data_IF_814301733999
#
_entry.id   IF_814301733999
#
_cell.length_a   1.000
_cell.length_b   1.000
_cell.length_c   1.000
_cell.angle_alpha   90.00
_cell.angle_beta   90.00
_cell.angle_gamma   90.00
#
_symmetry.space_group_name_H-M   'P 1'
#
loop_
_entity.id
_entity.type
_entity.pdbx_description
1 polymer ?
#
# COMPACT_ATOMS: atom_id res chain seq x y z
N UNK A 1 -4.86 -0.91 7.50
CA UNK A 1 -5.67 -1.27 6.70
C UNK A 1 -6.23 -2.40 6.94
N UNK A 2 -6.49 -2.67 8.33
CA UNK A 2 -7.05 -3.83 8.69
C UNK A 2 -5.87 -5.44 9.05
N UNK A 3 -6.73 -6.15 8.71
CA UNK A 3 -5.83 -7.79 9.45
C UNK A 3 -5.91 -8.10 8.14
N UNK A 4 -7.08 -8.38 7.53
CA UNK A 4 -7.24 -8.56 6.27
C UNK A 4 -6.75 -7.83 4.83
N UNK A 5 -6.12 -6.81 5.54
CA UNK A 5 -5.85 -5.56 4.28
C UNK A 5 -6.93 -4.76 3.50
N UNK A 6 -8.03 -4.78 3.63
CA UNK A 6 -9.18 -4.69 3.38
C UNK A 6 -9.70 -3.01 3.69
N UNK A 7 -9.22 -2.21 4.10
CA UNK A 7 -9.24 -0.80 4.64
C UNK A 7 -10.13 -0.72 5.75
N UNK A 8 -10.71 -1.98 6.67
CA UNK A 8 -11.32 -1.92 7.76
C UNK A 8 -10.73 -2.32 8.82
N UNK A 9 -9.16 -1.16 8.83
CA UNK A 9 -8.88 -1.54 10.56
C UNK A 9 -9.30 -0.97 11.65
N UNK A 10 -8.77 -0.82 13.01
CA UNK A 10 -9.32 -1.07 13.77
C UNK A 10 -9.43 1.18 14.23
N UNK A 11 -8.91 1.59 13.54
CA UNK A 11 -8.03 2.94 13.69
C UNK A 11 -9.31 3.37 12.28
N UNK A 12 -10.01 2.84 11.31
CA UNK A 12 -10.68 3.24 10.32
C UNK A 12 -11.91 4.42 10.51
N UNK A 13 -12.82 4.00 11.68
CA UNK A 13 -14.01 4.90 12.05
C UNK A 13 -13.29 6.12 12.26
N UNK A 14 -12.14 6.47 12.72
CA UNK A 14 -11.69 7.77 12.80
C UNK A 14 -10.90 8.30 12.39
N UNK A 15 -11.05 8.17 10.90
CA UNK A 15 -10.09 8.85 9.89
C UNK A 15 -10.89 9.88 8.55
N UNK A 16 -10.80 10.40 8.53
CA UNK A 16 -11.61 11.22 7.22
C UNK A 16 -11.39 10.69 5.78
N UNK A 17 -10.22 10.39 5.93
CA UNK A 17 -10.39 9.18 4.44
C UNK A 17 -9.99 7.87 4.78
N UNK A 18 -10.67 7.07 4.19
CA UNK A 18 -11.06 5.18 4.02
C UNK A 18 -9.50 5.04 3.75
N UNK A 19 -8.84 4.38 4.56
CA UNK A 19 -7.78 3.75 4.05
C UNK A 19 -8.14 2.19 2.70
N UNK A 20 -7.30 2.73 2.18
CA UNK A 20 -7.05 2.20 0.78
C UNK A 20 -7.58 0.78 0.88
N UNK A 21 -8.03 -0.01 0.43
CA UNK A 21 -8.33 -1.94 -0.14
C UNK A 21 -7.31 -2.65 -0.86
N UNK A 22 -6.50 -3.30 -0.39
CA UNK A 22 -5.85 -4.32 -0.86
C UNK A 22 -6.02 -5.04 -1.46
N UNK A 23 -7.25 -5.92 -0.81
CA UNK A 23 -8.25 -7.06 -1.75
C UNK A 23 -8.63 -6.37 -2.79
N UNK A 24 -8.42 -5.37 -3.19
CA UNK A 24 -9.23 -4.89 -4.90
C UNK A 24 -8.33 -5.17 -5.82
N UNK A 25 -8.49 -6.38 -6.08
CA UNK A 25 -7.67 -6.61 -7.42
C UNK A 25 -7.69 -5.89 -8.48
N UNK A 26 -8.90 -5.14 -9.24
CA UNK A 26 -8.86 -4.44 -9.91
C UNK A 26 -8.28 -2.97 -9.84
N UNK A 27 -8.34 -2.20 -8.55
CA UNK A 27 -8.04 -1.05 -8.32
C UNK A 27 -5.64 -1.78 -8.38
N UNK A 28 -5.54 -2.87 -7.63
CA UNK A 28 -4.49 -3.15 -7.17
C UNK A 28 -3.58 -3.30 -8.36
N UNK A 29 -4.13 -4.32 -9.57
CA UNK A 29 -3.12 -4.47 -10.60
C UNK A 29 -2.86 -3.61 -11.40
N UNK A 30 -3.44 -2.46 -11.25
CA UNK A 30 -3.17 -0.94 -11.60
C UNK A 30 -2.52 0.09 -11.06
N UNK A 31 -1.52 -0.73 -10.10
CA UNK A 31 -0.46 -0.17 -9.19
C UNK A 31 1.11 -1.07 -9.41
N UNK A 32 2.01 0.14 -10.05
CA UNK A 32 3.44 -0.88 -10.36
C UNK A 32 3.98 -0.98 -8.82
N UNK A 33 4.87 -2.04 -8.24
CA UNK A 33 5.51 -2.08 -7.24
C UNK A 33 6.09 -1.27 -6.83
N UNK A 34 7.30 -0.48 -7.73
CA UNK A 34 7.67 0.76 -7.04
C UNK A 34 6.67 1.97 -6.68
N UNK A 35 5.37 1.94 -7.15
CA UNK A 35 4.35 3.09 -6.70
C UNK A 35 3.82 2.33 -5.23
N UNK A 36 3.99 1.03 -5.08
CA UNK A 36 3.58 0.84 -3.75
C UNK A 36 4.53 1.08 -2.76
N UNK A 37 5.89 0.63 -3.58
CA UNK A 37 7.23 0.82 -2.26
C UNK A 37 7.38 2.46 -1.80
N UNK A 38 7.27 3.41 -3.06
CA UNK A 38 7.41 4.40 -2.42
C UNK A 38 6.07 4.94 -1.42
N UNK A 39 5.02 4.70 -1.55
CA UNK A 39 4.21 4.99 -1.04
C UNK A 39 3.87 4.97 0.31
N UNK A 40 4.72 3.44 0.78
CA UNK A 40 5.55 2.79 2.19
C UNK A 40 6.43 3.68 2.64
N UNK A 41 7.38 4.42 1.83
CA UNK A 41 8.58 4.86 2.05
C UNK A 41 8.59 6.12 2.32
N UNK A 42 8.04 7.08 1.48
CA UNK A 42 7.74 8.46 1.69
C UNK A 42 6.36 8.59 2.10
N UNK A 43 5.75 7.87 2.58
CA UNK A 43 4.28 7.97 2.77
C UNK A 43 3.00 9.26 2.13
N UNK A 44 1.48 8.88 2.25
CA UNK A 44 0.51 9.32 1.60
C UNK A 44 0.82 10.81 1.50
N UNK A 45 1.40 11.91 1.81
CA UNK A 45 1.63 12.88 1.98
C UNK A 45 2.55 13.53 0.97
N UNK A 46 3.21 12.69 0.38
CA UNK A 46 4.35 13.21 -0.60
C UNK A 46 3.19 12.55 -1.79
N UNK A 47 2.90 11.20 -2.06
CA UNK A 47 2.09 10.56 -2.57
C UNK A 47 0.71 11.22 -2.92
N UNK A 48 0.17 12.16 -2.78
CA UNK A 48 -0.90 12.37 -2.51
C UNK A 48 -2.38 12.18 -2.11
N UNK A 49 -2.11 11.37 -0.75
CA UNK A 49 -2.98 10.67 -0.24
C UNK A 49 -3.40 11.33 1.01
N UNK A 50 -3.86 10.49 1.62
CA UNK A 50 -3.90 10.86 3.37
C UNK A 50 -2.52 11.40 4.36
N UNK A 51 -2.57 12.12 4.98
CA UNK A 51 -1.12 12.55 5.69
C UNK A 51 -1.44 11.59 6.61
N UNK A 52 -1.93 10.99 7.03
CA UNK A 52 -2.04 9.78 8.40
C UNK A 52 -1.82 8.28 7.82
N UNK A 53 -1.30 8.33 6.81
CA UNK A 53 -0.56 7.37 6.27
C UNK A 53 1.15 7.86 6.06
N UNK A 54 1.61 8.04 7.07
CA UNK A 54 3.41 8.07 7.48
C UNK A 54 4.08 7.73 6.71
N UNK A 55 5.40 7.96 6.29
CA UNK A 55 6.24 6.88 5.78
C UNK A 55 7.54 6.61 6.74
N UNK A 56 7.38 5.26 6.08
CA UNK A 56 8.51 4.37 6.61
C UNK A 56 10.04 3.93 6.26
N UNK A 57 9.96 4.56 5.31
CA UNK A 57 11.84 4.47 4.78
C UNK A 57 12.93 4.83 5.83
N UNK A 58 12.77 5.49 7.25
CA UNK A 58 13.53 5.91 7.78
C UNK A 58 13.39 4.38 9.37
N UNK A 59 12.54 3.77 9.26
CA UNK A 59 12.41 2.48 10.33
C UNK A 59 12.20 1.62 9.96
N UNK A 60 11.79 0.99 8.34
CA UNK A 60 12.26 0.36 7.48
C UNK A 60 13.35 -0.08 6.52
N UNK A 61 14.30 -1.29 6.57
CA UNK A 61 14.83 -1.17 5.35
C UNK A 61 14.40 -1.24 4.01
N UNK A 62 15.10 -0.99 2.46
CA UNK A 62 14.78 -1.04 1.23
C UNK A 62 13.98 -2.66 1.13
N UNK A 63 14.55 -3.83 1.83
CA UNK A 63 14.01 -5.14 1.95
C UNK A 63 12.69 -5.48 2.23
N UNK A 64 12.80 -4.69 3.85
CA UNK A 64 11.43 -4.83 4.34
C UNK A 64 10.34 -4.32 3.61
N UNK A 65 10.64 -3.08 3.18
CA UNK A 65 9.78 -2.76 2.34
C UNK A 65 8.95 -3.45 1.28
N UNK A 66 9.62 -3.95 -0.03
CA UNK A 66 9.73 -4.41 -0.65
C UNK A 66 8.76 -6.20 -0.32
N UNK A 67 9.30 -6.33 0.86
CA UNK A 67 8.44 -7.85 1.55
C UNK A 67 7.23 -7.59 1.81
N UNK A 68 7.25 -6.01 2.21
CA UNK A 68 5.71 -5.62 2.60
C UNK A 68 4.43 -5.53 1.20
N UNK A 69 5.46 -5.19 0.38
CA UNK A 69 4.77 -5.17 -0.95
C UNK A 69 4.11 -6.04 -1.66
N UNK A 70 5.29 -6.98 -1.35
CA UNK A 70 5.07 -8.81 -1.52
C UNK A 70 3.86 -9.05 -0.99
N UNK A 71 3.35 -9.22 0.47
CA UNK A 71 2.60 -8.91 0.84
C UNK A 71 1.21 -8.47 0.95
N UNK A 72 1.37 -7.38 0.22
CA UNK A 72 0.02 -6.15 -0.19
C UNK A 72 -0.57 -7.24 -1.42
N UNK A 73 0.58 -7.98 -2.35
CA UNK A 73 -0.11 -8.54 -3.42
C UNK A 73 -0.76 -9.79 -2.69
N UNK A 74 -0.21 -10.53 -1.77
CA UNK A 74 -1.08 -11.38 -1.59
C UNK A 74 -3.09 -11.33 -1.54
N UNK A 75 -2.69 -9.74 -1.04
CA UNK A 75 -4.55 -9.68 0.05
C UNK A 75 -5.10 -9.46 -1.41
N UNK A 76 -5.03 -8.87 -2.60
CA UNK A 76 -5.51 -9.40 -3.44
C UNK A 76 -5.07 -10.33 -4.69
N UNK A 77 -4.60 -10.95 -4.37
CA UNK A 77 -4.10 -12.32 -5.00
C UNK A 77 -3.75 -11.38 -6.71
N UNK A 78 -2.96 -10.57 -7.68
CA UNK A 78 -2.69 -9.93 -8.32
C UNK A 78 -1.32 -9.86 -8.35
N UNK A 79 -0.76 -9.56 -9.32
CA UNK A 79 0.24 -8.87 -9.74
C UNK A 79 0.50 -7.32 -10.21
N UNK A 80 1.59 -6.87 -10.14
CA UNK A 80 1.81 -5.40 -11.04
C UNK A 80 1.28 -5.44 -12.95
N UNK A 81 1.13 -4.59 -13.29
CA UNK A 81 0.39 -3.87 -14.41
C UNK A 81 1.81 -4.87 -15.11
N UNK A 82 1.66 -5.19 -16.62
CA UNK A 82 2.52 -5.73 -17.26
C UNK A 82 3.63 -4.95 -17.93
N UNK A 83 3.28 -4.01 -18.02
CA UNK A 83 4.17 -2.40 -18.33
C UNK A 83 5.55 -1.96 -16.85
N UNK A 84 4.99 -2.84 -16.04
CA UNK A 84 5.75 -2.23 -14.94
C UNK A 84 6.70 -3.67 -14.66
N UNK A 85 6.33 -4.88 -15.57
CA UNK A 85 7.43 -6.02 -15.31
C UNK A 85 8.63 -5.96 -15.91
N UNK A 86 9.78 -5.58 -15.55
CA UNK A 86 11.00 -5.95 -15.79
C UNK A 86 11.53 -7.38 -15.86
#
# INVERSE_FOLDING_TARGET
HGLNGNGKGFNEPNLTVKPGDFTNATLMEQRADDTLYDTIHVGGRIMNKSHFMPGWGEKMSPKEIVDYVQTIRKFCNCEQPDWAKN
#
